data_IF_095884654389
#
_entry.id   IF_095884654389
#
_cell.length_a   1.000
_cell.length_b   1.000
_cell.length_c   1.000
_cell.angle_alpha   90.00
_cell.angle_beta   90.00
_cell.angle_gamma   90.00
#
_symmetry.space_group_name_H-M   'P 1'
#
loop_
_entity.id
_entity.type
_entity.pdbx_description
1 polymer ?
#
# COMPACT_ATOMS: atom_id res chain seq x y z
N UNK A 1 5.33 21.95 -24.57
CA UNK A 1 4.63 20.49 -23.79
C UNK A 1 4.97 20.99 -22.67
N UNK A 2 6.54 21.44 -21.56
CA UNK A 2 6.19 21.53 -20.24
C UNK A 2 5.09 22.32 -19.35
N UNK A 3 4.86 23.76 -20.14
CA UNK A 3 3.53 24.47 -20.12
C UNK A 3 2.42 23.59 -19.26
N UNK A 4 2.23 22.86 -20.23
CA UNK A 4 0.96 22.24 -20.45
C UNK A 4 1.03 21.02 -19.57
N UNK A 5 1.91 20.62 -19.59
CA UNK A 5 2.06 19.31 -18.06
C UNK A 5 1.93 19.97 -16.92
N UNK A 6 2.54 21.18 -16.12
CA UNK A 6 2.28 22.19 -15.14
C UNK A 6 0.69 22.42 -14.84
N UNK A 7 0.26 22.72 -16.31
CA UNK A 7 -1.39 23.04 -15.92
C UNK A 7 -2.26 21.99 -15.80
N UNK A 8 -1.74 20.50 -16.12
CA UNK A 8 -2.27 19.39 -15.84
C UNK A 8 -2.30 18.71 -14.47
N UNK A 9 -0.51 18.68 -14.13
CA UNK A 9 -0.37 18.77 -12.66
C UNK A 9 -1.05 19.47 -11.47
N UNK A 10 -1.58 20.78 -11.82
CA UNK A 10 -1.62 21.54 -11.02
C UNK A 10 -3.16 20.80 -11.05
N UNK A 11 -3.90 21.04 -12.12
CA UNK A 11 -5.20 20.79 -11.61
C UNK A 11 -5.51 19.14 -11.30
N UNK A 12 -4.61 18.37 -11.21
CA UNK A 12 -5.00 17.24 -10.79
C UNK A 12 -4.79 16.86 -9.79
N UNK A 13 -3.69 18.02 -8.81
CA UNK A 13 -3.21 18.17 -7.69
C UNK A 13 -4.19 18.86 -6.93
N UNK A 14 -5.38 19.80 -7.37
CA UNK A 14 -6.23 20.84 -6.98
C UNK A 14 -7.60 19.66 -7.04
N UNK A 15 -8.00 18.98 -7.79
CA UNK A 15 -9.00 17.66 -7.84
C UNK A 15 -9.03 16.96 -7.21
N UNK A 16 -7.76 16.88 -6.49
CA UNK A 16 -7.58 15.35 -5.07
C UNK A 16 -8.11 16.02 -4.20
N UNK A 17 -8.57 17.06 -3.81
CA UNK A 17 -9.48 18.17 -3.02
C UNK A 17 -10.76 17.42 -2.84
N UNK A 18 -10.76 17.04 -4.08
CA UNK A 18 -12.53 17.05 -4.65
C UNK A 18 -12.52 14.89 -3.88
N UNK A 19 -11.61 14.53 -4.43
CA UNK A 19 -11.84 13.24 -3.40
C UNK A 19 -11.62 13.13 -1.87
N UNK A 20 -12.12 13.31 -1.02
CA UNK A 20 -12.53 13.13 0.45
C UNK A 20 -11.95 11.72 0.72
N UNK A 21 -11.74 11.27 0.41
CA UNK A 21 -11.16 9.16 0.43
C UNK A 21 -10.00 9.16 0.17
N UNK A 22 -9.38 9.65 -0.99
CA UNK A 22 -8.11 10.37 -1.19
C UNK A 22 -7.27 11.09 -0.09
N UNK A 23 -8.04 11.94 0.18
CA UNK A 23 -7.45 13.34 0.48
C UNK A 23 -7.21 12.88 2.06
N UNK A 24 -8.23 11.74 2.38
CA UNK A 24 -8.43 11.53 3.65
C UNK A 24 -7.17 10.55 3.97
N UNK A 25 -6.54 9.98 3.16
CA UNK A 25 -5.80 8.74 3.24
C UNK A 25 -4.35 9.27 2.60
N UNK A 26 -3.78 10.38 1.96
CA UNK A 26 -3.13 11.26 2.15
C UNK A 26 -2.39 11.85 3.40
N UNK A 27 -3.42 12.75 4.18
CA UNK A 27 -3.38 13.77 5.35
C UNK A 27 -2.75 12.03 6.29
N UNK A 28 -3.36 11.32 6.36
CA UNK A 28 -3.06 10.26 7.69
C UNK A 28 -1.52 9.46 7.13
N UNK A 29 -1.11 9.80 5.83
CA UNK A 29 -0.02 9.22 5.44
C UNK A 29 1.41 10.34 6.26
N UNK A 30 0.78 11.40 5.35
CA UNK A 30 1.61 12.59 5.96
C UNK A 30 1.94 12.18 7.13
N UNK A 31 0.98 11.85 8.58
CA UNK A 31 0.98 11.94 10.15
C UNK A 31 2.40 10.94 10.63
N UNK A 32 1.40 9.64 9.24
CA UNK A 32 2.54 8.30 9.69
C UNK A 32 3.53 8.23 9.54
N UNK A 33 4.11 8.81 8.14
CA UNK A 33 5.65 9.02 7.50
C UNK A 33 6.22 9.79 8.06
N UNK A 34 5.53 11.35 8.16
CA UNK A 34 6.27 12.11 8.43
C UNK A 34 7.11 12.69 7.38
N UNK A 35 8.64 12.88 7.36
CA UNK A 35 9.53 13.47 6.98
C UNK A 35 10.68 12.32 5.94
N UNK A 36 10.24 10.93 6.30
CA UNK A 36 10.80 9.63 5.70
C UNK A 36 10.46 9.83 4.67
N UNK A 37 11.44 9.13 3.65
CA UNK A 37 11.12 9.12 2.46
C UNK A 37 9.73 8.34 1.65
N UNK A 38 9.25 7.73 2.65
CA UNK A 38 8.18 7.14 1.53
C UNK A 38 6.82 8.26 2.31
N UNK A 39 6.85 9.36 3.23
CA UNK A 39 6.18 10.17 3.15
C UNK A 39 5.97 11.72 1.86
N UNK A 40 7.39 11.11 1.06
CA UNK A 40 7.36 12.30 -0.08
C UNK A 40 6.45 11.65 -0.94
N UNK A 41 5.33 13.14 -1.49
CA UNK A 41 4.05 12.54 -2.77
C UNK A 41 5.10 12.38 -3.55
N UNK A 42 4.55 11.31 -4.40
CA UNK A 42 4.63 10.81 -5.72
C UNK A 42 4.67 12.08 -6.79
N UNK A 43 3.40 12.49 -6.55
CA UNK A 43 3.07 13.73 -7.54
C UNK A 43 3.36 14.78 -7.37
N UNK A 44 4.40 15.27 -6.38
CA UNK A 44 5.08 16.35 -5.44
C UNK A 44 4.34 17.32 -5.00
N UNK A 45 3.92 18.61 -4.97
CA UNK A 45 3.58 19.87 -4.57
C UNK A 45 2.96 20.97 -5.26
N UNK A 46 1.58 21.44 -4.88
CA UNK A 46 1.47 22.15 -6.27
C UNK A 46 2.06 23.68 -5.50
N UNK A 47 2.85 24.02 -4.80
CA UNK A 47 3.62 25.32 -4.73
C UNK A 47 4.96 25.40 -5.12
N UNK A 48 5.56 23.86 -5.77
CA UNK A 48 6.50 23.95 -6.82
C UNK A 48 6.96 23.69 -7.89
N UNK A 49 5.00 23.55 -8.48
CA UNK A 49 4.93 23.58 -9.70
C UNK A 49 5.16 24.23 -10.89
N UNK A 50 5.28 25.68 -10.17
CA UNK A 50 5.42 26.94 -11.22
C UNK A 50 6.96 27.03 -11.34
N UNK A 51 7.54 26.46 -10.16
CA UNK A 51 8.78 26.41 -10.35
C UNK A 51 10.13 25.54 -11.57
N UNK A 52 8.90 24.31 -11.61
CA UNK A 52 9.47 23.81 -12.77
C UNK A 52 10.15 24.53 -14.48
N UNK A 53 10.89 24.12 -14.94
CA UNK A 53 11.38 24.90 -16.10
C UNK A 53 12.00 23.66 -16.41
N UNK A 54 12.06 23.80 -18.01
CA UNK A 54 12.85 22.68 -18.85
C UNK A 54 13.79 22.06 -18.69
N UNK A 55 15.01 23.14 -18.28
CA UNK A 55 15.97 23.03 -17.43
C UNK A 55 16.74 21.98 -16.24
N UNK A 56 15.56 22.38 -15.64
CA UNK A 56 15.54 21.69 -14.45
C UNK A 56 15.14 20.33 -14.26
N UNK A 57 14.05 19.96 -15.12
CA UNK A 57 13.30 19.12 -15.35
C UNK A 57 14.61 17.85 -16.41
N UNK A 58 15.42 18.61 -17.28
CA UNK A 58 16.73 18.14 -17.61
C UNK A 58 17.83 17.78 -17.30
N UNK A 59 17.86 18.26 -16.28
CA UNK A 59 19.07 18.51 -15.38
C UNK A 59 18.87 16.97 -14.22
N UNK A 60 17.34 16.56 -13.75
CA UNK A 60 16.76 15.97 -12.92
C UNK A 60 16.64 14.56 -13.56
N UNK A 61 16.30 14.96 -15.12
CA UNK A 61 15.85 13.24 -15.82
C UNK A 61 17.71 12.47 -15.79
N UNK A 62 18.91 13.54 -15.90
CA UNK A 62 19.83 13.26 -16.04
C UNK A 62 20.77 12.46 -14.79
N UNK A 63 20.25 13.20 -13.88
CA UNK A 63 20.52 12.87 -12.61
C UNK A 63 20.26 10.97 -12.54
N UNK A 64 18.79 10.90 -12.55
CA UNK A 64 17.86 9.86 -12.64
C UNK A 64 18.92 8.80 -13.39
N UNK A 65 19.39 9.04 -14.52
CA UNK A 65 19.49 8.09 -15.67
C UNK A 65 21.34 8.09 -14.95
N UNK A 66 21.82 8.98 -14.37
CA UNK A 66 23.32 8.68 -13.25
C UNK A 66 23.20 7.55 -12.34
N UNK A 67 21.99 8.04 -11.36
CA UNK A 67 21.81 7.90 -10.34
C UNK A 67 21.10 6.29 -9.96
N UNK A 68 20.11 6.11 -10.68
CA UNK A 68 18.90 5.45 -10.87
C UNK A 68 19.38 3.64 -10.54
N UNK A 69 18.60 3.20 -10.48
CA UNK A 69 18.88 1.64 -10.39
C UNK A 69 18.21 0.95 -11.73
N UNK A 70 18.61 0.57 -12.25
CA UNK A 70 17.55 -0.08 -13.78
C UNK A 70 17.83 -1.41 -13.64
N UNK A 71 16.67 -1.99 -14.01
CA UNK A 71 16.62 -3.67 -13.85
C UNK A 71 15.75 -3.36 -15.33
N UNK A 72 16.19 -4.83 -15.75
CA UNK A 72 15.56 -4.90 -17.27
C UNK A 72 14.90 -6.05 -17.42
N UNK A 73 13.42 -6.61 -17.46
CA UNK A 73 12.91 -7.84 -17.73
C UNK A 73 12.21 -7.53 -19.09
N UNK A 74 12.63 -8.72 -19.59
CA UNK A 74 12.34 -9.30 -20.93
C UNK A 74 12.05 -10.66 -20.91
N UNK A 75 10.71 -10.63 -21.56
CA UNK A 75 9.50 -11.55 -21.81
C UNK A 75 9.24 -11.51 -22.86
N UNK A 76 9.14 -12.85 -23.57
CA UNK A 76 8.55 -13.11 -24.80
C UNK A 76 9.43 -13.25 -26.25
N UNK A 77 11.03 -13.45 -25.64
CA UNK A 77 11.88 -13.49 -26.73
C UNK A 77 12.94 -14.71 -27.02
N UNK A 78 13.47 -14.78 -27.84
CA UNK A 78 14.32 -16.12 -27.84
C UNK A 78 15.46 -15.14 -26.96
N UNK A 79 16.29 -16.45 -26.77
CA UNK A 79 17.78 -15.96 -25.99
C UNK A 79 18.16 -15.34 -26.68
N UNK A 80 18.44 -15.31 -27.77
CA UNK A 80 19.43 -14.83 -28.79
C UNK A 80 18.85 -13.07 -29.24
N UNK A 81 17.49 -12.75 -29.42
CA UNK A 81 17.06 -11.79 -29.17
C UNK A 81 17.14 -10.70 -27.87
N UNK A 82 16.78 -11.81 -26.55
CA UNK A 82 17.72 -11.45 -25.55
C UNK A 82 18.63 -10.71 -25.04
N UNK A 83 19.78 -11.39 -25.76
CA UNK A 83 21.03 -11.15 -25.65
C UNK A 83 21.23 -9.59 -26.54
N UNK A 84 20.54 -9.43 -27.61
CA UNK A 84 20.86 -8.54 -28.28
C UNK A 84 19.88 -7.19 -28.13
N UNK A 85 18.50 -7.23 -27.06
CA UNK A 85 18.27 -6.14 -26.44
C UNK A 85 18.87 -5.54 -25.38
N UNK A 86 19.75 -6.57 -24.63
CA UNK A 86 20.79 -6.22 -23.43
C UNK A 86 21.70 -5.22 -23.99
N UNK A 87 22.34 -6.01 -25.19
CA UNK A 87 23.81 -5.44 -25.84
C UNK A 87 23.09 -3.66 -26.15
N UNK A 88 22.27 -3.73 -26.79
CA UNK A 88 21.73 -2.71 -26.80
C UNK A 88 21.74 -1.22 -26.03
N UNK A 89 21.07 -1.91 -25.20
CA UNK A 89 20.73 -0.81 -23.81
C UNK A 89 21.89 -0.58 -23.40
N UNK A 90 23.01 -1.70 -22.92
CA UNK A 90 24.25 -1.56 -22.44
C UNK A 90 25.03 -0.75 -22.90
N UNK A 91 24.86 -0.49 -24.81
CA UNK A 91 25.66 0.45 -25.12
C UNK A 91 25.04 1.60 -24.85
N UNK A 92 23.88 2.36 -25.12
CA UNK A 92 22.90 3.44 -24.64
C UNK A 92 23.15 4.03 -23.38
N UNK A 93 22.93 2.80 -22.59
CA UNK A 93 23.81 3.25 -21.01
C UNK A 93 25.18 3.90 -20.96
N UNK A 94 26.29 2.93 -21.64
CA UNK A 94 27.56 3.22 -21.46
C UNK A 94 27.91 4.50 -21.92
N UNK A 95 27.05 5.66 -22.32
CA UNK A 95 27.37 7.09 -22.72
C UNK A 95 26.87 7.77 -21.68
N UNK A 96 26.78 7.06 -20.46
CA UNK A 96 26.10 8.25 -18.89
C UNK A 96 27.44 7.41 -17.94
N UNK A 97 27.77 8.04 -17.34
CA UNK A 97 29.20 7.89 -16.28
C UNK A 97 28.27 7.48 -15.24
N UNK A 98 27.78 6.55 -14.92
CA UNK A 98 26.65 5.63 -14.10
C UNK A 98 27.16 5.86 -12.51
N UNK A 99 26.63 6.61 -11.60
CA UNK A 99 27.30 6.00 -10.07
C UNK A 99 25.65 5.71 -9.53
N UNK A 100 25.13 4.46 -9.66
CA UNK A 100 24.00 4.14 -9.25
C UNK A 100 23.95 3.99 -7.40
N UNK A 101 22.67 4.72 -6.52
CA UNK A 101 22.48 4.66 -5.89
C UNK A 101 21.89 4.03 -5.35
N UNK A 102 22.48 3.14 -3.56
CA UNK A 102 22.08 2.09 -3.10
C UNK A 102 20.41 2.30 -2.94
N UNK A 103 19.55 1.04 -2.94
CA UNK A 103 18.34 1.36 -3.09
C UNK A 103 17.58 0.95 -1.43
N UNK A 104 17.26 2.51 -0.94
CA UNK A 104 16.58 2.15 -0.15
C UNK A 104 15.71 0.71 0.17
N UNK A 105 16.62 0.09 1.28
CA UNK A 105 15.72 -1.49 1.36
C UNK A 105 14.40 -1.25 2.18
N UNK A 106 13.36 -2.70 2.37
CA UNK A 106 12.59 -2.41 2.87
C UNK A 106 12.89 -1.47 4.48
N UNK A 107 11.53 -0.58 4.31
CA UNK A 107 11.56 0.34 5.86
C UNK A 107 10.25 -0.04 6.98
N UNK A 108 10.27 0.12 8.03
CA UNK A 108 9.51 0.09 8.71
C UNK A 108 9.07 1.46 9.38
N UNK A 109 7.68 1.60 9.95
CA UNK A 109 8.36 2.74 10.67
C UNK A 109 7.85 2.21 12.07
N UNK A 110 8.28 2.90 12.99
CA UNK A 110 8.79 2.24 14.40
C UNK A 110 7.13 2.66 15.29
N UNK A 111 7.13 1.27 15.97
CA UNK A 111 5.75 1.41 16.92
C UNK A 111 5.83 2.97 17.74
N UNK A 112 4.67 3.70 17.63
CA UNK A 112 4.56 4.65 18.83
C UNK A 112 3.06 4.80 19.23
N UNK A 113 2.88 5.87 20.15
CA UNK A 113 1.63 6.36 20.55
C UNK A 113 0.36 6.21 19.93
N UNK A 114 -0.60 5.89 19.56
CA UNK A 114 -1.40 6.37 18.52
C UNK A 114 -1.53 8.18 18.23
N UNK A 115 -1.18 8.68 16.80
CA UNK A 115 -1.17 9.93 16.84
C UNK A 115 -3.07 10.06 16.29
N UNK A 116 -4.12 10.60 17.08
CA UNK A 116 -5.13 11.10 16.89
C UNK A 116 -5.82 12.48 16.40
N UNK A 117 -5.74 12.59 14.83
CA UNK A 117 -6.20 13.16 14.42
C UNK A 117 -7.84 13.73 14.08
N UNK A 118 -8.05 14.86 13.79
CA UNK A 118 -9.87 15.27 13.55
C UNK A 118 -9.47 16.67 13.12
N UNK A 119 -9.80 16.83 11.71
CA UNK A 119 -10.62 17.23 10.49
C UNK A 119 -11.72 17.90 10.35
N UNK A 120 -11.98 19.41 10.78
CA UNK A 120 -13.28 19.78 9.83
C UNK A 120 -13.36 19.78 8.53
N UNK A 121 -14.28 19.53 8.08
CA UNK A 121 -14.57 19.45 6.34
C UNK A 121 -15.78 18.78 5.87
N UNK A 122 -16.12 20.26 5.07
CA UNK A 122 -17.69 19.56 4.71
C UNK A 122 -17.51 18.80 4.12
N UNK A 123 -18.33 17.56 4.07
CA UNK A 123 -18.20 16.33 3.53
C UNK A 123 -19.53 15.77 3.77
N UNK A 124 -20.17 14.77 3.08
CA UNK A 124 -21.81 14.09 3.47
C UNK A 124 -21.19 12.88 4.30
N UNK A 125 -19.97 12.30 4.33
CA UNK A 125 -19.79 11.31 5.27
C UNK A 125 -18.50 11.46 5.81
N UNK A 126 -18.09 11.15 6.80
CA UNK A 126 -16.89 11.06 7.55
C UNK A 126 -16.27 10.28 6.82
N UNK A 127 -14.71 10.39 6.95
CA UNK A 127 -13.78 9.33 6.43
C UNK A 127 -12.89 9.12 7.36
N UNK A 128 -12.72 7.97 7.84
CA UNK A 128 -11.43 7.31 8.70
C UNK A 128 -10.77 6.84 8.38
N UNK A 129 -9.86 7.24 8.32
CA UNK A 129 -8.20 6.64 8.01
C UNK A 129 -7.48 5.67 9.27
N UNK A 130 -7.69 4.31 9.34
CA UNK A 130 -6.06 3.96 10.32
C UNK A 130 -4.78 3.37 10.20
N UNK A 131 -3.78 4.29 10.03
CA UNK A 131 -2.62 3.28 9.70
C UNK A 131 -2.64 2.52 10.89
N UNK A 132 -1.20 1.21 10.30
CA UNK A 132 -0.92 0.40 11.54
C UNK A 132 0.49 -0.02 10.81
N UNK A 133 1.24 -0.29 11.99
CA UNK A 133 2.84 -0.72 11.45
C UNK A 133 2.65 -2.45 11.77
N UNK A 134 3.90 -2.94 11.50
CA UNK A 134 4.21 -4.11 11.67
C UNK A 134 5.30 -3.57 12.98
N UNK A 135 6.15 -2.63 13.04
CA UNK A 135 7.13 -1.80 13.84
C UNK A 135 8.54 -2.18 13.49
N UNK A 136 8.81 -3.15 12.53
CA UNK A 136 10.06 -3.90 12.04
C UNK A 136 9.77 -4.43 10.44
N UNK A 137 10.79 -4.27 10.01
CA UNK A 137 10.74 -4.56 8.47
C UNK A 137 9.96 -6.17 8.00
N UNK A 138 9.09 -6.56 6.68
CA UNK A 138 8.43 -7.49 6.95
C UNK A 138 9.45 -8.36 6.11
N UNK A 139 9.58 -9.56 6.57
CA UNK A 139 10.40 -10.50 6.02
C UNK A 139 10.11 -11.09 4.57
N UNK A 140 10.28 -11.64 3.41
CA UNK A 140 9.99 -12.37 2.60
C UNK A 140 9.26 -13.42 3.00
N UNK A 141 9.63 -14.55 4.24
CA UNK A 141 9.60 -15.54 4.65
C UNK A 141 7.80 -15.90 5.44
N UNK A 142 7.66 -14.54 5.35
CA UNK A 142 6.12 -14.12 6.19
C UNK A 142 5.22 -13.59 5.16
N UNK A 143 5.81 -13.59 3.52
CA UNK A 143 4.44 -12.91 2.81
C UNK A 143 3.64 -13.39 2.78
N UNK A 144 3.52 -15.09 2.83
CA UNK A 144 2.13 -16.10 2.11
C UNK A 144 1.51 -15.50 3.93
N UNK A 145 1.90 -15.36 4.73
CA UNK A 145 1.26 -15.29 6.32
C UNK A 145 0.66 -14.00 6.12
N UNK A 146 1.15 -12.96 6.06
CA UNK A 146 0.77 -11.42 6.02
C UNK A 146 -0.27 -11.28 4.85
N UNK A 147 -0.22 -11.69 3.60
CA UNK A 147 -1.30 -11.70 2.77
C UNK A 147 -2.59 -12.29 3.26
N UNK A 148 -2.50 -13.82 3.82
CA UNK A 148 -3.32 -14.68 4.62
C UNK A 148 -3.96 -13.51 5.94
N UNK A 149 -3.12 -12.96 6.90
CA UNK A 149 -4.04 -12.26 7.65
C UNK A 149 -4.41 -10.72 7.46
N UNK A 150 -4.06 -10.30 6.08
CA UNK A 150 -4.57 -9.31 5.83
C UNK A 150 -6.09 -9.28 5.06
N UNK A 151 -6.23 -10.77 4.19
CA UNK A 151 -7.25 -11.15 3.43
C UNK A 151 -8.24 -10.96 4.94
N UNK A 152 -7.91 -12.06 5.72
CA UNK A 152 -8.69 -12.06 6.72
C UNK A 152 -9.61 -11.12 7.71
N UNK A 153 -8.62 -9.43 7.88
CA UNK A 153 -8.86 -8.82 8.56
C UNK A 153 -9.46 -7.83 7.78
N UNK A 154 -9.20 -7.69 6.67
CA UNK A 154 -9.73 -6.51 6.16
C UNK A 154 -9.47 -6.31 4.46
N UNK A 155 -8.75 -6.91 3.81
CA UNK A 155 -8.59 -7.26 2.49
C UNK A 155 -9.53 -7.89 1.47
N UNK A 156 -10.48 -8.51 2.25
CA UNK A 156 -11.83 -9.80 0.98
C UNK A 156 -12.85 -9.53 1.48
N UNK A 157 -14.36 -9.76 0.69
CA UNK A 157 -15.44 -9.54 0.91
C UNK A 157 -15.74 -10.35 1.86
N UNK A 158 -14.90 -11.34 2.43
CA UNK A 158 -15.60 -12.35 3.55
C UNK A 158 -14.86 -11.89 4.93
N UNK A 159 -13.85 -11.10 4.56
CA UNK A 159 -13.03 -10.61 5.79
C UNK A 159 -14.44 -9.83 7.15
N UNK A 160 -13.34 -10.07 8.45
CA UNK A 160 -14.00 -9.58 9.40
C UNK A 160 -14.50 -8.15 9.42
N UNK A 161 -13.84 -7.09 8.80
CA UNK A 161 -14.26 -5.49 8.69
C UNK A 161 -15.48 -5.34 8.03
N UNK A 162 -15.37 -6.23 6.62
CA UNK A 162 -16.97 -6.70 5.70
C UNK A 162 -17.75 -6.89 6.22
N UNK A 163 -17.68 -7.79 6.92
CA UNK A 163 -18.85 -9.08 7.31
C UNK A 163 -19.32 -8.51 8.95
N UNK A 164 -18.67 -7.64 9.92
CA UNK A 164 -18.86 -7.70 11.08
C UNK A 164 -19.02 -6.28 11.35
N UNK A 165 -18.17 -5.12 10.43
CA UNK A 165 -18.19 -3.69 11.06
C UNK A 165 -19.11 -3.13 9.87
N UNK A 166 -19.35 -3.78 8.85
CA UNK A 166 -20.28 -2.99 7.45
C UNK A 166 -21.55 -3.87 7.56
N UNK A 167 -21.63 -5.46 7.29
CA UNK A 167 -22.44 -5.98 7.18
C UNK A 167 -23.58 -6.00 8.16
N UNK A 168 -23.00 -6.35 8.92
CA UNK A 168 -23.42 -7.06 10.96
C UNK A 168 -23.95 -5.75 11.37
N UNK A 169 -22.59 -4.98 11.67
CA UNK A 169 -22.78 -3.54 12.51
C UNK A 169 -23.49 -2.30 11.81
N UNK A 170 -23.66 -2.52 10.76
CA UNK A 170 -24.05 -1.20 10.07
C UNK A 170 -23.12 -0.28 10.27
N UNK A 171 -22.21 -0.39 10.63
CA UNK A 171 -21.13 1.04 11.28
C UNK A 171 -20.57 2.08 10.06
N UNK A 172 -20.66 1.33 8.82
CA UNK A 172 -19.56 1.63 7.64
C UNK A 172 -20.40 1.58 6.19
N UNK A 173 -20.34 2.33 5.21
CA UNK A 173 -20.52 2.06 3.82
C UNK A 173 -19.62 1.31 3.01
N UNK A 174 -18.29 1.46 3.81
CA UNK A 174 -17.53 0.45 3.18
C UNK A 174 -16.00 0.45 4.46
N UNK A 175 -15.53 -0.55 4.33
CA UNK A 175 -14.74 -0.56 5.67
C UNK A 175 -13.42 -1.92 4.74
N UNK A 176 -12.38 -0.90 4.49
CA UNK A 176 -11.30 -2.39 3.59
C UNK A 176 -9.91 -1.92 4.60
N UNK A 177 -9.13 -2.86 4.38
CA UNK A 177 -7.88 -2.97 4.61
C UNK A 177 -6.60 -2.80 3.56
N UNK A 178 -5.85 -2.34 3.37
CA UNK A 178 -4.86 -3.12 2.40
C UNK A 178 -2.90 -2.66 2.99
N UNK A 179 -2.16 -3.13 2.93
CA UNK A 179 -1.23 -3.68 2.97
C UNK A 179 0.09 -2.84 1.93
N UNK A 180 1.09 -2.82 2.57
CA UNK A 180 2.32 -1.87 1.62
C UNK A 180 3.49 -2.83 2.90
N UNK A 181 3.60 -3.99 1.70
CA UNK A 181 5.16 -4.50 1.94
C UNK A 181 6.53 -3.88 2.06
N UNK A 182 6.45 -2.86 1.09
CA UNK A 182 8.31 -2.19 1.70
C UNK A 182 7.65 -1.33 2.72
N UNK A 183 6.92 -0.84 3.34
CA UNK A 183 6.77 -0.09 4.65
C UNK A 183 6.66 -0.69 5.66
N UNK A 184 6.01 -2.05 5.67
CA UNK A 184 5.62 -2.96 6.92
C UNK A 184 4.40 -2.41 7.06
N UNK A 185 3.48 -1.55 6.97
CA UNK A 185 2.07 -0.81 6.83
C UNK A 185 0.84 -1.00 6.49
N UNK A 186 0.21 -0.94 7.37
CA UNK A 186 -1.64 -1.17 6.77
C UNK A 186 -2.79 0.21 7.35
N UNK A 187 -3.12 0.04 6.07
CA UNK A 187 -4.45 1.37 6.01
C UNK A 187 -5.52 0.62 6.74
N UNK A 188 -6.43 0.84 6.84
CA UNK A 188 -8.02 0.86 7.04
C UNK A 188 -8.89 2.23 7.01
N UNK A 189 -9.67 2.00 5.70
CA UNK A 189 -10.24 2.59 5.23
C UNK A 189 -11.73 2.59 5.21
N UNK A 190 -12.49 3.84 5.50
CA UNK A 190 -13.57 3.44 6.05
C UNK A 190 -14.33 4.94 5.77
N UNK A 191 -15.79 4.42 5.36
CA UNK A 191 -17.28 5.73 5.22
C UNK A 191 -17.96 5.49 6.21
N UNK A 192 -18.16 6.34 7.15
CA UNK A 192 -18.90 5.90 8.42
C UNK A 192 -19.95 7.66 8.46
N UNK A 193 -20.74 7.24 9.15
CA UNK A 193 -21.90 8.48 9.26
C UNK A 193 -20.85 9.33 10.42
N UNK A 194 -21.44 10.51 10.44
CA UNK A 194 -20.87 11.39 11.48
C UNK A 194 -20.52 10.88 13.40
N UNK A 195 -21.73 10.67 13.24
CA UNK A 195 -22.07 9.76 14.80
C UNK A 195 -21.67 9.02 14.68
N UNK A 196 -21.31 8.39 13.81
CA UNK A 196 -21.02 6.69 14.15
C UNK A 196 -19.17 6.75 13.88
N UNK A 197 -18.43 7.38 13.96
CA UNK A 197 -17.07 7.32 13.71
C UNK A 197 -16.47 7.05 14.88
N UNK A 198 -16.70 7.51 16.24
CA UNK A 198 -16.02 6.82 16.98
C UNK A 198 -16.45 5.52 17.31
N UNK A 199 -17.84 5.09 17.11
CA UNK A 199 -17.88 3.62 17.25
C UNK A 199 -17.27 2.76 16.28
N UNK A 200 -17.38 2.91 14.75
CA UNK A 200 -16.17 2.47 14.00
C UNK A 200 -14.83 2.28 14.14
N UNK A 201 -14.23 3.20 14.57
CA UNK A 201 -12.82 3.29 15.08
C UNK A 201 -12.75 2.14 16.44
N UNK A 202 -13.84 2.22 17.23
CA UNK A 202 -13.96 0.82 18.28
C UNK A 202 -14.07 -0.63 17.67
N UNK A 203 -15.16 -0.22 16.50
CA UNK A 203 -15.01 -1.87 16.11
C UNK A 203 -14.27 -2.34 15.27
N UNK A 204 -13.28 -1.31 14.79
CA UNK A 204 -12.39 -1.95 13.48
C UNK A 204 -10.99 -2.25 14.65
N UNK A 205 -11.06 -1.84 15.76
CA UNK A 205 -9.84 -1.91 16.73
C UNK A 205 -10.38 -3.42 17.57
N UNK A 206 -11.52 -3.35 17.91
CA UNK A 206 -11.97 -4.82 18.52
C UNK A 206 -11.98 -6.17 17.44
N UNK A 207 -12.29 -6.11 16.02
CA UNK A 207 -12.38 -6.92 15.37
C UNK A 207 -10.23 -7.42 14.84
N UNK A 208 -9.57 -6.50 15.18
CA UNK A 208 -8.15 -6.52 15.32
C UNK A 208 -8.26 -7.52 16.09
N UNK A 209 -8.52 -7.16 17.66
CA UNK A 209 -8.10 -7.85 18.87
C UNK A 209 -8.68 -9.26 19.15
N UNK A 210 -9.76 -8.96 18.51
CA UNK A 210 -10.75 -10.69 18.66
C UNK A 210 -9.90 -11.62 17.50
N UNK A 211 -9.29 -10.91 16.34
CA UNK A 211 -8.49 -12.14 15.87
C UNK A 211 -7.21 -12.36 16.03
N UNK A 212 -6.79 -11.68 17.24
CA UNK A 212 -5.02 -12.04 18.01
C UNK A 212 -5.63 -12.95 18.98
N UNK A 213 -6.61 -12.99 19.66
CA UNK A 213 -6.91 -13.48 20.95
C UNK A 213 -7.83 -14.79 20.70
N UNK A 214 -8.63 -14.46 20.12
CA UNK A 214 -9.93 -15.41 19.94
C UNK A 214 -10.16 -16.49 18.37
N UNK A 215 -11.04 -16.99 18.43
CA UNK A 215 -11.22 -17.83 17.74
C UNK A 215 -10.80 -17.41 16.13
N UNK A 216 -10.03 -17.92 15.41
CA UNK A 216 -10.54 -17.65 13.95
C UNK A 216 -11.04 -19.77 13.43
N UNK A 217 -11.95 -19.06 12.54
CA UNK A 217 -12.41 -20.82 12.25
C UNK A 217 -12.02 -21.18 11.15
N UNK A 218 -11.91 -22.61 10.87
CA UNK A 218 -11.35 -23.18 9.92
C UNK A 218 -11.76 -22.69 8.08
N UNK A 219 -13.06 -22.43 8.87
CA UNK A 219 -13.62 -21.97 7.28
C UNK A 219 -13.52 -20.32 6.96
N UNK A 220 -13.26 -19.69 7.77
CA UNK A 220 -13.22 -18.30 7.77
C UNK A 220 -11.51 -18.21 6.88
N UNK A 221 -10.66 -19.35 8.00
CA UNK A 221 -9.15 -19.13 7.17
C UNK A 221 -9.21 -19.81 5.36
N UNK A 222 -10.18 -20.61 5.49
CA UNK A 222 -9.84 -21.19 3.98
C UNK A 222 -10.75 -20.12 2.98
N UNK A 223 -11.85 -19.96 3.72
CA UNK A 223 -12.18 -18.75 2.29
C UNK A 223 -11.55 -17.98 2.15
N UNK A 224 -10.75 -17.23 2.76
CA UNK A 224 -9.96 -16.11 2.47
C UNK A 224 -9.28 -16.61 1.51
N UNK A 225 -8.18 -18.10 2.03
CA UNK A 225 -7.42 -18.56 1.48
C UNK A 225 -7.60 -18.96 0.18
N UNK A 226 -8.86 -19.50 -0.16
CA UNK A 226 -9.61 -19.78 -1.47
C UNK A 226 -9.58 -18.77 -2.67
N UNK A 227 -10.11 -17.00 -1.67
CA UNK A 227 -9.87 -16.06 -2.43
C UNK A 227 -8.70 -15.60 -2.71
N UNK A 228 -7.75 -15.52 -2.32
CA UNK A 228 -6.17 -14.69 -2.47
C UNK A 228 -5.98 -16.13 -3.93
N UNK A 229 -5.91 -17.97 -3.43
CA UNK A 229 -5.22 -18.50 -5.26
C UNK A 229 -6.18 -17.93 -5.76
N UNK A 230 -7.59 -18.11 -5.78
CA UNK A 230 -8.00 -18.05 -6.96
C UNK A 230 -7.47 -16.04 -7.70
N UNK A 231 -7.34 -15.43 -7.08
CA UNK A 231 -6.79 -14.01 -7.34
C UNK A 231 -5.07 -14.32 -7.86
N UNK A 232 -4.85 -15.37 -7.80
CA UNK A 232 -3.04 -15.96 -7.92
C UNK A 232 -2.99 -16.66 -9.80
N UNK A 233 -4.89 -17.00 -10.01
CA UNK A 233 -5.08 -17.84 -10.84
C UNK A 233 -4.98 -16.51 -12.62
N UNK A 234 -4.03 -17.00 -13.27
CA UNK A 234 -4.34 -16.64 -14.24
C UNK A 234 -2.74 -15.33 -14.27
N UNK A 235 -2.15 -15.08 -13.27
CA UNK A 235 -0.81 -14.50 -13.52
C UNK A 235 0.30 -14.89 -14.20
N UNK A 236 -0.28 -16.27 -14.79
CA UNK A 236 1.13 -16.52 -15.78
C UNK A 236 0.21 -16.94 -17.38
N UNK A 237 -1.30 -16.21 -17.38
CA UNK A 237 -1.87 -16.06 -18.76
C UNK A 237 -1.55 -15.11 -19.50
N UNK A 238 -0.64 -14.18 -19.16
CA UNK A 238 -0.47 -12.56 -19.59
C UNK A 238 1.07 -12.50 -18.80
N UNK A 239 1.83 -12.07 -20.27
CA UNK A 239 3.13 -11.63 -20.01
C UNK A 239 3.22 -10.19 -19.15
N UNK A 240 2.56 -9.13 -18.53
CA UNK A 240 2.23 -8.38 -17.86
C UNK A 240 1.82 -8.74 -16.77
N UNK A 241 1.17 -10.24 -16.54
CA UNK A 241 1.21 -10.91 -15.03
C UNK A 241 2.42 -11.53 -14.53
N UNK A 242 3.33 -12.12 -15.55
CA UNK A 242 4.27 -12.68 -15.12
C UNK A 242 5.62 -11.40 -14.94
N UNK A 243 5.74 -9.94 -16.06
CA UNK A 243 6.57 -9.25 -15.87
C UNK A 243 6.14 -8.43 -14.50
N UNK A 244 4.93 -7.84 -13.51
CA UNK A 244 5.10 -7.53 -12.34
C UNK A 244 4.94 -8.72 -11.22
N UNK A 245 4.69 -9.97 -11.60
CA UNK A 245 4.87 -10.73 -10.49
C UNK A 245 6.56 -10.49 -10.32
N UNK A 246 7.34 -10.86 -11.06
CA UNK A 246 8.82 -11.06 -11.37
C UNK A 246 9.33 -9.84 -10.59
N UNK A 247 9.14 -8.37 -11.17
CA UNK A 247 9.41 -7.27 -10.72
C UNK A 247 9.02 -6.47 -9.43
N UNK A 248 8.23 -7.00 -8.68
CA UNK A 248 8.18 -7.19 -7.31
C UNK A 248 8.70 -8.13 -6.38
N UNK A 249 9.23 -9.60 -7.15
CA UNK A 249 9.54 -10.34 -6.33
C UNK A 249 11.49 -9.39 -6.15
N UNK A 250 11.94 -8.89 -7.42
CA UNK A 250 13.15 -8.44 -7.60
C UNK A 250 13.19 -7.07 -6.67
N UNK A 251 11.93 -6.17 -6.42
CA UNK A 251 11.89 -5.33 -5.65
C UNK A 251 12.35 -5.89 -3.63
N UNK A 252 11.43 -7.03 -3.66
CA UNK A 252 11.76 -7.12 -2.22
C UNK A 252 13.02 -8.40 -1.90
N UNK A 253 13.94 -7.98 -2.76
CA UNK A 253 15.26 -8.36 -2.24
C UNK A 253 14.71 -10.38 -2.01
N UNK A 254 14.16 -10.83 -2.01
CA UNK A 254 13.53 -12.18 -1.32
C UNK A 254 14.36 -13.37 -2.46
N UNK A 255 14.80 -12.93 -3.52
CA UNK A 255 14.84 -14.36 -4.76
C UNK A 255 13.76 -13.98 -5.89
N UNK A 256 13.49 -14.84 -6.66
CA UNK A 256 12.78 -14.78 -7.62
C UNK A 256 11.49 -16.15 -7.64
N UNK A 257 10.41 -16.10 -6.40
CA UNK A 257 10.01 -16.92 -6.00
C UNK A 257 8.93 -17.07 -7.40
N UNK A 258 8.57 -18.51 -7.44
CA UNK A 258 7.48 -18.78 -8.76
C UNK A 258 6.10 -17.88 -7.99
N UNK A 259 5.20 -18.21 -8.68
CA UNK A 259 3.89 -18.36 -8.58
C UNK A 259 2.96 -19.10 -7.55
N UNK A 260 4.16 -21.06 -8.39
CA UNK A 260 3.63 -21.34 -7.39
C UNK A 260 3.90 -22.02 -6.42
N UNK A 261 5.38 -21.82 -6.21
CA UNK A 261 5.59 -21.78 -4.87
C UNK A 261 5.09 -20.42 -4.37
N UNK A 262 4.70 -19.42 -4.37
CA UNK A 262 4.10 -18.78 -3.25
C UNK A 262 2.39 -19.38 -2.94
N UNK A 263 2.30 -19.78 -3.89
CA UNK A 263 0.36 -20.80 -3.63
C UNK A 263 0.57 -21.61 -2.80
N UNK A 264 2.06 -22.38 -3.07
CA UNK A 264 2.02 -23.74 -2.13
C UNK A 264 2.66 -22.86 -0.50
N UNK A 265 3.57 -22.25 -0.44
CA UNK A 265 3.45 -21.06 0.56
C UNK A 265 2.06 -21.09 1.53
N UNK A 266 1.49 -20.12 1.18
CA UNK A 266 0.11 -19.58 1.04
C UNK A 266 -0.87 -20.96 1.66
N UNK A 267 -1.09 -22.01 1.04
CA UNK A 267 -1.60 -23.41 1.30
C UNK A 267 -1.24 -23.62 2.82
N UNK A 268 0.07 -23.71 3.11
CA UNK A 268 0.79 -24.38 4.50
C UNK A 268 0.60 -22.93 5.17
N UNK A 269 0.25 -21.94 5.43
CA UNK A 269 0.26 -20.58 6.28
C UNK A 269 -0.94 -21.42 7.51
N UNK A 270 -0.88 -21.62 8.46
CA UNK A 270 -1.11 -21.67 9.85
C UNK A 270 -2.42 -20.75 10.03
N UNK A 271 -3.41 -20.82 11.33
CA UNK A 271 -3.53 -19.87 11.80
C UNK A 271 -3.13 -18.87 12.89
N UNK A 272 -2.39 -19.95 13.43
CA UNK A 272 -0.67 -19.41 14.38
C UNK A 272 0.36 -18.49 13.74
N UNK A 273 0.63 -18.25 12.34
CA UNK A 273 1.09 -18.03 11.81
C UNK A 273 0.41 -16.00 11.36
N UNK A 274 -0.72 -17.02 11.23
CA UNK A 274 -1.56 -15.60 10.79
C UNK A 274 -1.60 -14.46 11.94
N UNK A 275 -1.85 -15.46 13.44
CA UNK A 275 -2.22 -14.46 14.91
C UNK A 275 -0.82 -13.71 14.89
N UNK A 276 0.57 -14.75 15.15
CA UNK A 276 2.06 -14.12 14.48
C UNK A 276 1.98 -12.71 14.05
N UNK A 277 1.13 -12.64 13.10
CA UNK A 277 1.32 -11.18 11.83
C UNK A 277 0.48 -10.05 12.58
N UNK A 278 -0.69 -10.52 12.81
CA UNK A 278 -1.71 -9.65 13.48
C UNK A 278 -0.95 -9.08 14.90
N UNK A 279 -0.48 -9.92 15.36
CA UNK A 279 0.15 -9.50 16.73
C UNK A 279 1.09 -8.47 16.89
N UNK A 280 1.90 -8.56 15.61
CA UNK A 280 2.93 -7.57 15.41
C UNK A 280 2.02 -5.94 15.11
N UNK A 281 1.36 -6.24 14.51
CA UNK A 281 0.17 -4.52 13.73
C UNK A 281 0.05 -4.12 15.59
N UNK A 282 0.38 -2.56 15.17
CA UNK A 282 -0.01 -1.45 15.68
C UNK A 282 -0.45 -0.32 15.47
N UNK A 283 -1.48 0.28 15.93
CA UNK A 283 -2.21 1.40 15.30
C UNK A 283 -0.73 2.57 15.62
N UNK A 284 -0.91 3.53 14.89
CA UNK A 284 0.02 4.23 14.34
C UNK A 284 -1.10 5.95 14.25
N UNK A 285 -1.77 5.98 13.60
CA UNK A 285 -2.13 7.03 13.30
C UNK A 285 -3.90 6.34 13.16
N UNK A 286 -4.90 7.33 13.42
CA UNK A 286 -6.33 7.71 13.49
C UNK A 286 -6.65 8.77 12.77
N UNK A 287 -6.81 9.16 11.90
CA UNK A 287 -7.41 10.08 11.22
C UNK A 287 -8.62 10.56 10.72
N UNK A 288 -9.54 11.13 11.03
CA UNK A 288 -10.91 11.84 10.91
C UNK A 288 -11.40 12.60 10.15
N UNK A 289 -12.29 12.59 8.81
CA UNK A 289 -12.01 13.56 8.48
C UNK A 289 -13.70 13.58 8.25
N UNK A 290 -14.36 14.70 9.38
CA UNK A 290 -15.71 15.18 9.92
C UNK A 290 -16.21 16.40 9.27
N UNK A 291 -17.46 16.42 10.07
CA UNK A 291 -18.04 17.75 9.81
C UNK A 291 -18.11 18.44 11.49
N UNK A 292 -17.90 19.44 11.85
CA UNK A 292 -17.51 20.38 13.40
C UNK A 292 -19.03 19.59 14.64
N UNK A 293 -20.31 19.29 13.54
CA UNK A 293 -20.83 18.22 14.51
C UNK A 293 -20.90 16.66 14.73
N UNK A 294 -19.86 15.93 14.13
CA UNK A 294 -19.09 15.01 14.34
C UNK A 294 -17.67 15.01 15.58
N UNK A 295 -17.48 16.37 15.93
CA UNK A 295 -16.72 16.55 16.75
C UNK A 295 -16.47 16.35 18.14
N UNK A 296 -18.33 16.45 18.81
CA UNK A 296 -18.25 16.68 20.11
C UNK A 296 -18.42 15.23 20.64
N UNK A 297 -18.55 14.12 19.71
CA UNK A 297 -18.56 12.56 20.23
C UNK A 297 -17.16 12.11 20.22
N UNK A 298 -16.00 12.67 19.85
CA UNK A 298 -14.80 11.86 19.85
C UNK A 298 -13.66 12.51 20.71
#
# INVERSE_FOLDING_TARGET
>A
AVEIEKQMLKKALEDELNDKRIYCLRQANREFFGDSPAGIRQEGYLEEVDALTPEALTAAYREMLETAQIELLILGCEEAETEQVKDALLRELSAVERRPAPLCGNMAMPRREPARKVECFDTVQAKLCMLFTLGEPMRPDQMAAVRLAMALYGGSVTSRLFLNVRERDHLCYYCASSFQSFTGSMAVNSGVEHADAARAEAAILKELDDLRTGPITDEELEDCRLSLLSGMEGIEDSLGGIETWYYMEVLRGSGLQTPDEARAALRAVTKEDVRAILRQLSLSVSYLLTREEGIADV
#
